data_IF_281913765989
#
_entry.id   IF_281913765989
#
_cell.length_a   1.000
_cell.length_b   1.000
_cell.length_c   1.000
_cell.angle_alpha   90.00
_cell.angle_beta   90.00
_cell.angle_gamma   90.00
#
_symmetry.space_group_name_H-M   'P 1'
#
loop_
_entity.id
_entity.type
_entity.pdbx_description
1 polymer ?
#
# COMPACT_ATOMS: atom_id res chain seq x y z
N UNK A 1 -8.97 -58.35 32.85
CA UNK A 1 -9.75 -56.81 33.05
C UNK A 1 -9.03 -56.16 31.73
N UNK A 2 -9.78 -55.98 31.25
CA UNK A 2 -9.47 -55.08 29.80
C UNK A 2 -10.24 -53.53 29.90
N UNK A 3 -8.74 -52.83 29.95
CA UNK A 3 -9.30 -51.25 29.74
C UNK A 3 -9.57 -50.39 28.36
N UNK A 4 -10.75 -50.10 28.43
CA UNK A 4 -11.24 -49.36 26.81
C UNK A 4 -10.84 -48.20 27.34
N UNK A 5 -9.92 -47.77 26.30
CA UNK A 5 -9.52 -45.96 25.82
C UNK A 5 -10.97 -45.55 25.11
N UNK A 6 -11.51 -44.96 25.98
CA UNK A 6 -11.99 -43.46 25.62
C UNK A 6 -11.37 -42.01 24.82
N UNK A 7 -12.08 -42.17 23.16
CA UNK A 7 -11.39 -41.19 22.42
C UNK A 7 -12.04 -39.98 22.64
N UNK A 8 -11.38 -38.75 22.96
CA UNK A 8 -11.88 -37.64 23.25
C UNK A 8 -11.89 -36.73 21.49
N UNK A 9 -13.34 -36.61 21.07
CA UNK A 9 -13.99 -35.48 19.89
C UNK A 9 -14.10 -34.55 20.19
N UNK A 10 -12.46 -33.25 20.18
CA UNK A 10 -13.00 -31.91 20.17
C UNK A 10 -14.08 -31.39 19.18
N UNK A 11 -15.07 -31.34 20.02
CA UNK A 11 -16.18 -30.21 18.71
C UNK A 11 -15.73 -28.89 18.48
N UNK A 12 -15.46 -28.33 17.33
CA UNK A 12 -15.50 -27.53 16.59
C UNK A 12 -16.82 -26.68 17.02
N UNK A 13 -16.58 -25.34 17.51
CA UNK A 13 -17.60 -24.30 17.77
C UNK A 13 -17.16 -23.17 16.29
N UNK A 14 -18.40 -23.21 15.79
CA UNK A 14 -18.71 -22.48 14.96
C UNK A 14 -19.24 -21.01 15.69
N UNK A 15 -18.30 -20.06 15.63
CA UNK A 15 -18.36 -18.58 15.95
C UNK A 15 -19.62 -18.06 14.90
N UNK A 16 -20.87 -18.17 14.83
CA UNK A 16 -21.90 -17.47 14.48
C UNK A 16 -21.39 -15.91 14.63
N UNK A 17 -21.48 -15.15 13.49
CA UNK A 17 -20.78 -13.37 13.78
C UNK A 17 -21.73 -12.91 13.38
N UNK A 18 -23.02 -12.49 14.48
CA UNK A 18 -23.85 -11.44 14.27
C UNK A 18 -23.61 -10.52 13.58
N UNK A 19 -23.96 -9.96 12.27
CA UNK A 19 -23.98 -8.86 11.65
C UNK A 19 -24.52 -8.23 12.45
N UNK A 20 -24.03 -6.92 13.45
CA UNK A 20 -24.60 -5.98 13.84
C UNK A 20 -25.27 -5.12 12.76
N UNK A 21 -26.46 -4.09 12.85
CA UNK A 21 -26.71 -3.28 12.19
C UNK A 21 -26.17 -1.67 12.80
N UNK A 22 -24.94 -1.30 12.44
CA UNK A 22 -24.80 -0.41 12.69
C UNK A 22 -25.53 1.21 12.46
N UNK A 23 -25.86 1.68 13.29
CA UNK A 23 -27.01 2.97 13.36
C UNK A 23 -26.19 3.97 12.68
N UNK A 24 -26.79 5.01 12.00
CA UNK A 24 -26.28 5.95 11.58
C UNK A 24 -25.44 6.72 12.32
N UNK A 25 -26.44 7.08 13.63
CA UNK A 25 -25.77 7.77 14.65
C UNK A 25 -24.63 7.08 15.54
N UNK A 26 -24.13 5.73 15.41
CA UNK A 26 -22.73 5.35 15.66
C UNK A 26 -21.85 5.84 14.78
N UNK A 27 -22.36 5.70 13.11
CA UNK A 27 -20.84 6.01 12.59
C UNK A 27 -20.29 7.62 11.94
N UNK A 28 -21.36 8.17 12.69
CA UNK A 28 -21.16 9.78 12.46
C UNK A 28 -20.11 9.96 14.34
N UNK A 29 -20.61 9.48 14.75
CA UNK A 29 -19.34 9.33 16.02
C UNK A 29 -18.46 8.82 15.77
N UNK A 30 -17.93 8.13 14.83
CA UNK A 30 -16.54 7.07 14.57
C UNK A 30 -16.14 8.01 13.97
N UNK A 31 -16.81 8.28 12.62
CA UNK A 31 -16.20 9.51 11.90
C UNK A 31 -15.88 11.11 12.36
N UNK A 32 -16.74 11.30 13.10
CA UNK A 32 -16.12 12.24 14.34
C UNK A 32 -14.89 12.17 15.36
N UNK A 33 -14.59 10.80 15.51
CA UNK A 33 -13.15 10.18 15.94
C UNK A 33 -12.47 10.52 14.89
N UNK A 34 -12.58 9.72 13.63
CA UNK A 34 -11.31 10.12 13.34
C UNK A 34 -11.24 11.62 12.60
N UNK A 35 -12.11 12.03 12.71
CA UNK A 35 -11.81 13.81 12.19
C UNK A 35 -10.95 14.69 13.49
N UNK A 36 -11.14 13.96 14.80
CA UNK A 36 -10.22 14.62 15.56
C UNK A 36 -8.65 14.45 15.34
N UNK A 37 -8.22 13.26 14.28
CA UNK A 37 -6.53 12.58 14.17
C UNK A 37 -6.44 13.33 12.72
N UNK A 38 -7.76 13.71 11.91
CA UNK A 38 -7.80 14.37 10.96
C UNK A 38 -7.80 15.73 10.95
N UNK A 39 -7.12 16.61 9.51
CA UNK A 39 -7.68 17.81 9.34
C UNK A 39 -9.23 17.58 8.27
N UNK A 40 -9.96 18.53 8.50
CA UNK A 40 -11.10 18.60 8.40
C UNK A 40 -11.00 19.44 7.34
N UNK A 41 -11.15 19.09 5.71
CA UNK A 41 -11.02 19.78 4.55
C UNK A 41 -12.37 20.10 3.64
N UNK A 42 -12.78 20.97 3.35
CA UNK A 42 -14.55 21.03 3.03
C UNK A 42 -13.58 20.90 1.57
N UNK A 43 -14.65 20.61 1.07
CA UNK A 43 -14.51 19.86 -0.79
C UNK A 43 -13.93 20.87 -2.11
N UNK A 44 -13.50 22.01 -1.45
CA UNK A 44 -12.59 23.18 -1.99
C UNK A 44 -10.98 23.41 -1.62
N UNK A 45 -10.85 22.80 -0.36
CA UNK A 45 -9.14 23.74 0.51
C UNK A 45 -8.45 22.03 0.06
N UNK A 46 -7.98 21.55 -0.63
CA UNK A 46 -7.02 20.40 -0.38
C UNK A 46 -6.55 19.90 -1.70
N UNK A 47 -8.08 19.63 -2.43
CA UNK A 47 -7.94 19.25 -3.67
C UNK A 47 -6.99 20.08 -4.90
N UNK A 48 -5.78 20.40 -5.38
CA UNK A 48 -5.43 20.66 -6.80
C UNK A 48 -6.14 20.40 -7.42
N UNK A 49 -7.50 20.94 -7.78
CA UNK A 49 -7.89 20.76 -9.39
C UNK A 49 -6.89 21.34 -10.11
N UNK A 50 -6.58 20.68 -11.31
CA UNK A 50 -5.57 20.72 -12.53
C UNK A 50 -6.92 21.00 -13.60
N UNK A 51 -6.53 22.45 -14.29
CA UNK A 51 -7.56 22.51 -15.17
C UNK A 51 -7.34 21.91 -15.83
N UNK A 52 -8.46 21.30 -16.88
CA UNK A 52 -8.47 20.12 -17.95
C UNK A 52 -7.97 19.90 -18.63
N UNK A 53 -6.84 20.69 -19.18
CA UNK A 53 -5.63 20.10 -20.41
C UNK A 53 -5.46 18.95 -20.16
N UNK A 54 -5.95 17.91 -20.78
CA UNK A 54 -5.93 16.41 -20.24
C UNK A 54 -4.55 16.07 -19.84
N UNK A 55 -4.66 15.96 -18.48
CA UNK A 55 -3.18 15.24 -17.73
C UNK A 55 -3.11 14.06 -17.72
N UNK A 56 -1.88 13.21 -18.39
CA UNK A 56 -2.09 11.64 -18.47
C UNK A 56 -1.69 11.26 -17.03
N UNK A 57 -1.76 10.28 -17.24
CA UNK A 57 -1.44 10.05 -15.85
C UNK A 57 -2.42 9.68 -14.44
N UNK A 58 -1.96 9.48 -13.14
CA UNK A 58 -2.96 9.65 -12.42
C UNK A 58 -1.65 9.76 -10.82
N UNK A 59 -2.52 10.84 -10.62
CA UNK A 59 -1.93 11.61 -8.65
C UNK A 59 -2.06 10.59 -7.85
N UNK A 60 -3.23 9.90 -7.45
CA UNK A 60 -3.90 8.87 -6.96
C UNK A 60 -3.43 7.51 -7.09
N UNK A 61 -3.21 6.63 -6.36
CA UNK A 61 -2.45 5.65 -5.96
C UNK A 61 -3.86 4.26 -7.31
N UNK A 62 -4.73 4.89 -6.82
CA UNK A 62 -6.43 3.87 -7.49
C UNK A 62 -6.98 5.35 -7.94
N UNK A 63 -7.36 5.62 -9.59
CA UNK A 63 -8.13 6.72 -9.91
C UNK A 63 -9.46 6.78 -9.27
N UNK A 64 -9.94 5.95 -8.18
CA UNK A 64 -11.39 5.53 -8.08
C UNK A 64 -11.02 5.76 -6.27
N UNK A 65 -12.07 6.22 -5.85
CA UNK A 65 -12.03 6.04 -3.80
C UNK A 65 -12.46 4.56 -3.87
N UNK A 66 -11.41 3.77 -2.54
CA UNK A 66 -11.53 2.39 -2.38
C UNK A 66 -11.99 2.24 -1.02
N UNK A 67 -13.00 0.70 -0.89
CA UNK A 67 -13.01 0.60 0.63
C UNK A 67 -10.54 0.05 1.00
N UNK A 68 -11.18 0.15 2.09
CA UNK A 68 -9.64 0.11 3.11
C UNK A 68 -10.18 -0.16 4.82
N UNK A 69 -9.02 0.43 5.01
CA UNK A 69 -8.94 0.10 6.03
C UNK A 69 -7.68 1.29 7.11
N UNK A 70 -7.37 1.63 8.21
CA UNK A 70 -6.47 2.45 8.88
C UNK A 70 -6.51 1.64 10.22
N UNK A 71 -4.71 1.26 10.38
CA UNK A 71 -4.26 1.05 12.27
C UNK A 71 -3.97 2.35 12.16
N UNK A 72 -4.17 3.16 13.34
CA UNK A 72 -3.10 4.48 14.11
C UNK A 72 -1.95 3.57 14.38
N UNK A 73 -1.41 4.84 15.15
CA UNK A 73 -0.03 4.63 15.55
C UNK A 73 -0.44 4.29 17.13
N UNK A 74 -1.98 4.60 17.68
CA UNK A 74 -2.18 3.73 19.36
C UNK A 74 -2.60 1.93 18.73
N UNK A 75 -2.64 1.45 17.72
CA UNK A 75 -3.28 0.37 17.61
C UNK A 75 -4.28 -0.01 17.22
N UNK A 76 -4.90 1.42 16.99
CA UNK A 76 -6.72 1.50 16.63
C UNK A 76 -7.08 1.09 15.33
N UNK A 77 -7.83 -0.50 15.18
CA UNK A 77 -8.37 0.08 13.40
C UNK A 77 -9.30 0.07 13.53
N UNK A 78 -9.38 1.58 12.15
CA UNK A 78 -10.34 1.94 11.53
C UNK A 78 -10.75 1.34 10.59
N UNK A 79 -12.11 0.50 10.51
CA UNK A 79 -12.55 -0.38 9.19
C UNK A 79 -14.11 -0.12 9.79
N UNK A 80 -15.00 0.19 8.34
CA UNK A 80 -15.69 0.29 8.36
C UNK A 80 -16.22 0.17 6.55
N UNK A 81 -17.23 -0.59 6.45
CA UNK A 81 -17.94 -0.44 4.88
C UNK A 81 -18.27 0.44 4.04
N UNK A 82 -18.66 1.62 5.06
CA UNK A 82 -18.96 3.05 4.70
C UNK A 82 -18.06 4.09 4.42
N UNK A 83 -16.49 3.53 5.42
CA UNK A 83 -15.77 4.74 4.74
C UNK A 83 -15.09 4.02 3.39
N UNK A 84 -14.47 5.31 2.62
CA UNK A 84 -14.08 5.29 0.97
C UNK A 84 -12.34 5.88 1.50
N UNK A 85 -11.36 5.30 1.06
CA UNK A 85 -10.30 5.62 0.95
C UNK A 85 -9.36 6.45 -0.47
N UNK A 86 -8.79 7.40 -0.47
CA UNK A 86 -7.87 7.75 -2.01
C UNK A 86 -6.73 7.95 -0.92
N UNK A 87 -5.57 7.25 -1.96
CA UNK A 87 -3.89 7.63 -1.08
C UNK A 87 -3.30 8.37 -2.62
N UNK A 88 -2.90 9.65 -2.04
CA UNK A 88 -2.40 11.12 -2.99
C UNK A 88 -0.84 10.51 -2.97
N UNK A 89 -0.37 9.58 -3.70
CA UNK A 89 1.27 9.18 -4.23
C UNK A 89 2.00 10.33 -4.08
N UNK A 90 2.00 11.82 -4.80
CA UNK A 90 2.29 12.85 -4.78
C UNK A 90 3.05 13.47 -3.73
N UNK A 91 1.59 13.89 -2.86
CA UNK A 91 1.99 13.95 -1.37
C UNK A 91 2.27 13.38 -0.16
N UNK A 92 2.25 12.15 -0.86
CA UNK A 92 1.92 10.59 0.35
C UNK A 92 0.78 10.85 1.04
N UNK A 93 -0.46 11.50 1.22
CA UNK A 93 -1.51 11.93 1.76
C UNK A 93 -2.52 10.56 1.62
N UNK A 94 -3.78 10.26 2.84
CA UNK A 94 -4.48 9.83 2.90
C UNK A 94 -5.72 10.29 3.10
N UNK A 95 -6.51 10.30 2.33
CA UNK A 95 -7.76 11.01 2.29
C UNK A 95 -8.66 9.70 2.20
N UNK A 96 -10.24 10.22 3.49
CA UNK A 96 -11.14 9.44 4.17
C UNK A 96 -12.12 9.93 3.57
N UNK A 97 -13.37 9.79 3.36
CA UNK A 97 -14.63 10.02 3.85
C UNK A 97 -16.13 8.89 3.80
N UNK A 98 -16.78 9.48 4.04
CA UNK A 98 -18.21 8.44 4.17
C UNK A 98 -18.96 8.26 2.79
N UNK A 99 -19.20 7.18 2.06
CA UNK A 99 -19.71 6.60 0.77
C UNK A 99 -21.12 7.67 0.79
N UNK A 100 -21.78 8.25 1.07
CA UNK A 100 -22.60 9.43 0.95
C UNK A 100 -22.42 10.80 1.62
N UNK A 101 -21.17 11.07 2.10
CA UNK A 101 -21.07 12.26 1.93
C UNK A 101 -19.51 12.95 1.33
N UNK A 102 -19.80 14.63 1.07
CA UNK A 102 -19.05 15.47 0.81
C UNK A 102 -17.65 15.58 1.54
N UNK A 103 -18.06 15.41 2.96
CA UNK A 103 -16.68 15.87 3.73
C UNK A 103 -15.73 14.80 3.34
N UNK A 104 -14.21 15.26 2.85
CA UNK A 104 -13.17 14.25 2.92
C UNK A 104 -12.40 14.80 3.94
N UNK A 105 -11.95 14.07 4.69
CA UNK A 105 -10.96 14.42 5.88
C UNK A 105 -9.44 13.81 5.28
N UNK A 106 -8.70 14.82 5.77
CA UNK A 106 -7.05 14.28 5.22
C UNK A 106 -6.92 13.71 6.76
N UNK A 107 -6.37 12.18 6.66
CA UNK A 107 -5.33 11.49 7.48
C UNK A 107 -4.08 12.67 7.88
N UNK A 108 -3.81 12.43 9.32
CA UNK A 108 -2.60 12.72 9.99
C UNK A 108 -1.82 11.85 9.40
N UNK A 109 -0.65 12.23 8.72
CA UNK A 109 0.36 10.76 8.33
C UNK A 109 0.79 10.36 9.50
N UNK A 110 1.47 11.19 10.79
CA UNK A 110 2.24 10.86 11.70
C UNK A 110 1.32 9.94 12.94
N UNK A 111 -0.52 9.98 12.30
CA UNK A 111 -1.25 8.75 13.95
C UNK A 111 -1.51 7.92 12.67
N UNK A 112 -0.87 7.64 11.16
CA UNK A 112 -0.96 7.01 10.36
C UNK A 112 0.48 5.33 10.39
N UNK A 113 -0.24 4.15 11.06
CA UNK A 113 0.89 3.02 11.35
C UNK A 113 0.91 2.19 9.93
N UNK A 114 -0.36 2.09 9.69
CA UNK A 114 -0.34 1.56 7.99
C UNK A 114 -1.73 1.38 7.76
N UNK A 115 -1.96 1.18 6.26
CA UNK A 115 -3.24 1.52 6.16
C UNK A 115 -3.75 0.11 4.92
N UNK A 116 -4.76 0.05 4.29
CA UNK A 116 -5.27 -0.54 3.47
C UNK A 116 -6.17 0.00 2.18
N UNK A 117 -5.97 -0.36 0.89
CA UNK A 117 -6.88 -0.18 -0.40
C UNK A 117 -7.26 -1.18 -1.25
N UNK A 118 -8.71 -1.13 -1.05
CA UNK A 118 -9.15 -2.38 -1.62
C UNK A 118 -9.90 -2.27 -2.78
N UNK A 119 -9.09 -2.87 -4.04
CA UNK A 119 -10.17 -2.96 -4.74
C UNK A 119 -10.73 -4.38 -5.14
N UNK A 120 -11.70 -4.89 -6.23
CA UNK A 120 -12.41 -5.99 -6.66
C UNK A 120 -11.09 -7.32 -6.79
N UNK A 121 -9.97 -7.29 -7.25
CA UNK A 121 -8.85 -7.95 -7.66
C UNK A 121 -7.83 -7.84 -6.55
N UNK A 122 -7.33 -6.78 -5.53
CA UNK A 122 -6.12 -6.60 -4.86
C UNK A 122 -6.38 -6.14 -3.96
N UNK A 123 -6.09 -7.05 -2.66
CA UNK A 123 -5.87 -5.54 -1.60
C UNK A 123 -4.59 -5.50 -1.06
N UNK A 124 -4.11 -3.91 -1.47
CA UNK A 124 -2.49 -3.40 -1.20
C UNK A 124 -2.68 -2.85 0.67
N UNK A 125 -1.27 -3.46 0.58
CA UNK A 125 -1.17 -2.97 1.85
C UNK A 125 0.26 -1.95 2.04
N UNK A 126 -0.33 -0.85 3.08
CA UNK A 126 0.62 0.08 3.41
C UNK A 126 1.03 0.18 4.52
N UNK A 127 2.48 0.73 5.12
CA UNK A 127 2.87 0.91 6.30
C UNK A 127 3.87 2.43 6.17
N UNK A 128 3.79 3.47 7.36
CA UNK A 128 4.98 4.29 7.11
C UNK A 128 6.56 4.03 7.44
N UNK A 129 6.62 4.95 6.32
CA UNK A 129 8.41 4.80 6.25
C UNK A 129 9.14 4.58 7.46
N UNK A 130 8.79 5.20 8.24
CA UNK A 130 8.91 5.64 9.83
C UNK A 130 9.66 4.28 10.92
N UNK A 131 8.75 3.14 10.02
CA UNK A 131 8.76 1.94 10.87
C UNK A 131 9.70 1.28 10.42
N UNK A 132 10.08 1.74 9.38
CA UNK A 132 11.62 0.85 8.40
C UNK A 132 13.38 2.01 8.75
N UNK A 133 12.87 3.12 8.66
CA UNK A 133 13.66 4.17 8.57
C UNK A 133 12.94 5.39 9.30
N UNK A 134 13.44 5.67 10.59
CA UNK A 134 13.18 6.71 11.18
C UNK A 134 12.83 8.42 10.80
N UNK A 135 13.83 8.43 9.21
CA UNK A 135 13.95 9.75 8.60
C UNK A 135 13.34 9.59 7.49
N UNK A 136 11.95 8.40 7.44
CA UNK A 136 11.37 8.43 6.31
C UNK A 136 9.44 8.69 6.59
N UNK A 137 9.74 9.95 7.47
CA UNK A 137 8.18 9.95 7.87
C UNK A 137 7.09 10.34 7.06
N UNK A 138 7.70 10.95 6.03
CA UNK A 138 6.68 11.92 5.15
C UNK A 138 5.82 10.69 3.89
N UNK A 139 6.61 9.29 4.18
CA UNK A 139 6.12 8.38 3.27
C UNK A 139 5.50 6.99 3.45
N UNK A 140 4.87 6.58 2.55
CA UNK A 140 4.18 5.29 2.73
C UNK A 140 5.01 4.11 1.61
N UNK A 141 5.02 3.35 2.42
CA UNK A 141 5.55 1.89 1.20
C UNK A 141 4.42 0.66 1.17
N UNK A 142 4.25 0.63 -0.12
CA UNK A 142 3.30 -0.67 -0.26
C UNK A 142 4.58 -2.02 -0.10
N UNK A 143 3.57 -2.82 0.79
CA UNK A 143 4.49 -3.98 1.69
C UNK A 143 4.22 -5.51 0.48
N UNK A 144 4.67 -5.75 -0.12
CA UNK A 144 4.52 -6.85 -0.98
C UNK A 144 5.01 -8.11 -0.73
N UNK A 145 6.10 -8.50 0.45
CA UNK A 145 6.11 -9.42 1.40
C UNK A 145 6.36 -9.12 2.86
N UNK A 146 5.76 -9.63 3.86
CA UNK A 146 6.34 -9.28 5.07
C UNK A 146 6.89 -10.35 5.66
N UNK A 147 7.85 -10.08 6.76
CA UNK A 147 8.28 -10.70 7.81
C UNK A 147 8.74 -10.15 8.57
N UNK A 148 8.30 -10.57 9.95
CA UNK A 148 9.60 -9.83 11.12
C UNK A 148 10.69 -10.98 10.93
N UNK A 149 10.99 -12.31 10.55
CA UNK A 149 12.29 -12.94 11.05
C UNK A 149 13.17 -12.88 9.87
N UNK A 150 12.76 -12.79 8.58
CA UNK A 150 13.56 -12.97 7.00
C UNK A 150 12.99 -11.56 6.42
N UNK A 151 13.07 -11.59 5.42
CA UNK A 151 12.85 -10.12 4.51
C UNK A 151 11.69 -9.75 4.33
N UNK A 152 11.34 -9.08 4.18
CA UNK A 152 10.19 -7.57 3.63
C UNK A 152 10.99 -7.24 2.78
N UNK A 153 9.67 -7.39 1.43
CA UNK A 153 9.93 -6.38 0.33
C UNK A 153 8.79 -5.12 0.18
N UNK A 154 9.64 -4.41 -0.01
CA UNK A 154 8.95 -2.79 0.07
C UNK A 154 8.90 -2.05 -1.77
N UNK A 155 7.58 -1.59 -1.82
CA UNK A 155 7.35 -0.76 -3.02
C UNK A 155 7.05 0.90 -2.45
N UNK A 156 7.97 1.33 -2.87
CA UNK A 156 7.38 3.06 -3.05
C UNK A 156 7.22 3.43 -4.36
N UNK A 157 6.10 4.03 -4.31
CA UNK A 157 5.82 4.97 -5.89
C UNK A 157 6.08 6.28 -5.44
N UNK A 158 6.91 6.98 -5.97
CA UNK A 158 6.68 8.30 -6.11
C UNK A 158 6.51 9.32 -7.80
N UNK A 159 5.58 10.00 -7.34
CA UNK A 159 4.68 10.68 -8.51
C UNK A 159 5.29 12.06 -8.69
N UNK A 160 5.78 12.53 -9.39
CA UNK A 160 5.80 13.91 -10.53
C UNK A 160 5.14 14.61 -11.23
N UNK A 161 4.48 15.96 -10.97
CA UNK A 161 4.18 16.16 -12.43
C UNK A 161 4.95 16.55 -13.41
N UNK A 162 5.00 16.41 -14.21
CA UNK A 162 5.66 16.72 -15.63
C UNK A 162 4.81 17.42 -16.78
N UNK A 163 5.11 18.99 -16.44
CA UNK A 163 4.99 19.49 -17.38
C UNK A 163 4.95 19.47 -18.69
N UNK A 164 3.98 19.46 -19.94
CA UNK A 164 3.90 19.83 -21.26
C UNK A 164 5.23 20.68 -21.59
N UNK A 165 6.49 20.80 -22.70
CA UNK A 165 7.32 21.55 -23.13
C UNK A 165 7.28 21.61 -24.43
N UNK A 166 6.53 22.81 -25.09
CA UNK A 166 6.25 23.15 -25.89
C UNK A 166 7.43 23.25 -27.26
N UNK A 167 8.22 23.33 -26.76
CA UNK A 167 9.32 23.19 -27.93
C UNK A 167 9.72 21.70 -28.10
N UNK A 168 9.30 20.56 -27.24
CA UNK A 168 9.92 18.92 -27.55
C UNK A 168 9.69 18.69 -29.10
N UNK A 169 9.53 19.68 -29.98
CA UNK A 169 9.62 18.91 -31.53
C UNK A 169 9.30 17.00 -31.50
N UNK A 170 9.66 16.52 -30.61
CA UNK A 170 9.63 14.69 -30.60
C UNK A 170 8.21 14.49 -29.81
N UNK A 171 8.03 15.04 -28.82
CA UNK A 171 6.61 15.05 -28.20
C UNK A 171 5.25 15.46 -28.42
N UNK A 172 5.42 16.60 -29.55
CA UNK A 172 4.81 17.24 -30.29
C UNK A 172 4.30 16.60 -31.23
N UNK A 173 5.23 15.80 -31.66
CA UNK A 173 4.77 14.98 -32.99
C UNK A 173 4.19 13.24 -32.58
N UNK A 174 4.71 13.49 -31.29
CA UNK A 174 3.70 11.76 -31.09
C UNK A 174 2.02 12.30 -30.16
N UNK A 175 1.99 13.54 -30.21
CA UNK A 175 0.82 13.99 -29.49
C UNK A 175 0.91 13.70 -28.46
N UNK A 176 1.94 14.32 -27.24
CA UNK A 176 2.13 14.05 -25.56
C UNK A 176 1.94 15.68 -25.32
N UNK A 177 1.53 16.42 -25.99
CA UNK A 177 1.70 17.81 -25.50
C UNK A 177 1.06 18.75 -24.43
N UNK A 178 0.77 17.32 -23.09
CA UNK A 178 -0.07 17.41 -22.15
C UNK A 178 0.91 17.35 -20.82
N UNK A 179 0.43 17.84 -19.43
CA UNK A 179 0.83 17.63 -18.56
C UNK A 179 0.93 16.11 -18.32
N UNK A 180 1.72 15.41 -17.52
CA UNK A 180 1.47 13.79 -17.18
C UNK A 180 2.22 13.56 -15.93
N UNK A 181 1.33 12.89 -14.89
CA UNK A 181 1.62 12.40 -13.70
C UNK A 181 2.52 11.31 -13.77
N UNK A 182 4.12 10.99 -13.41
CA UNK A 182 4.68 10.32 -14.20
C UNK A 182 5.36 9.58 -12.49
N UNK A 183 5.05 8.24 -12.26
CA UNK A 183 5.44 7.36 -11.41
C UNK A 183 6.46 6.64 -11.52
N UNK A 184 7.88 6.98 -10.85
CA UNK A 184 9.10 6.18 -10.27
C UNK A 184 8.68 5.29 -9.06
N UNK A 185 9.18 3.72 -9.62
CA UNK A 185 8.62 2.55 -9.21
C UNK A 185 10.66 2.39 -8.13
N UNK A 186 10.38 2.51 -7.28
CA UNK A 186 11.67 1.70 -6.46
C UNK A 186 11.15 0.85 -5.22
N UNK A 187 11.91 -0.89 -5.53
CA UNK A 187 11.79 -1.73 -4.51
C UNK A 187 12.80 -1.58 -3.20
N UNK A 188 12.87 -1.90 -2.08
CA UNK A 188 13.59 -1.86 -1.15
C UNK A 188 13.27 -3.53 -0.37
N UNK A 189 14.36 -3.91 0.29
CA UNK A 189 14.53 -5.02 0.88
C UNK A 189 14.82 -4.95 2.04
N UNK A 190 14.05 -5.59 3.37
CA UNK A 190 14.28 -5.31 4.82
C UNK A 190 14.57 -6.89 5.51
N UNK A 191 15.98 -6.95 5.80
CA UNK A 191 15.90 -8.39 6.46
C UNK A 191 16.06 -8.00 8.15
N UNK A 192 14.82 -8.86 8.63
CA UNK A 192 14.42 -8.62 10.23
C UNK A 192 14.30 -7.45 10.68
N UNK A 193 13.54 -6.98 9.92
CA UNK A 193 13.53 -5.14 10.15
C UNK A 193 14.29 -4.01 10.18
N UNK A 194 15.38 -4.44 9.62
CA UNK A 194 16.47 -3.59 9.38
C UNK A 194 16.32 -2.62 8.22
N UNK A 195 17.32 -1.46 7.88
CA UNK A 195 16.96 -0.36 7.35
C UNK A 195 16.69 -0.90 5.88
N UNK A 196 16.15 -0.37 4.97
CA UNK A 196 15.60 -0.68 3.57
C UNK A 196 16.50 -0.32 2.66
N UNK A 197 17.01 -1.64 1.88
CA UNK A 197 18.49 -1.78 0.78
C UNK A 197 17.83 -1.42 -0.74
N UNK A 198 17.58 -0.40 -1.46
CA UNK A 198 17.31 -0.55 -2.63
C UNK A 198 17.71 -1.63 -3.74
N UNK A 199 16.71 -2.09 -4.15
CA UNK A 199 17.20 -3.41 -5.10
C UNK A 199 16.46 -3.06 -6.63
N UNK A 200 17.05 -3.45 -7.42
CA UNK A 200 16.91 -3.00 -8.75
C UNK A 200 16.33 -4.19 -9.19
N UNK A 201 15.59 -4.35 -10.26
CA UNK A 201 14.80 -5.19 -10.70
C UNK A 201 16.00 -5.97 -12.06
N UNK A 202 16.84 -6.32 -11.61
CA UNK A 202 18.18 -6.72 -12.53
C UNK A 202 18.96 -8.16 -11.37
N UNK A 203 19.25 -8.96 -11.99
CA UNK A 203 20.04 -10.23 -11.69
C UNK A 203 21.08 -9.69 -10.82
N UNK A 204 21.83 -9.29 -10.68
CA UNK A 204 23.24 -8.57 -10.47
C UNK A 204 22.89 -7.69 -8.89
N UNK A 205 21.71 -7.10 -9.13
CA UNK A 205 21.51 -6.11 -8.05
C UNK A 205 20.75 -7.19 -6.92
N UNK A 206 19.60 -7.82 -7.63
CA UNK A 206 19.57 -9.24 -6.83
C UNK A 206 20.33 -9.67 -5.79
N UNK A 207 21.22 -10.40 -6.79
CA UNK A 207 22.45 -11.35 -6.00
C UNK A 207 23.10 -10.66 -5.14
N UNK A 208 23.44 -9.13 -5.18
CA UNK A 208 24.85 -8.56 -4.58
C UNK A 208 23.44 -8.15 -3.10
N UNK A 209 22.14 -8.26 -2.93
CA UNK A 209 21.51 -8.11 -1.94
C UNK A 209 21.36 -9.18 -0.87
N UNK A 210 21.70 -10.57 -1.37
CA UNK A 210 20.94 -11.68 -1.36
C UNK A 210 22.65 -12.22 -0.63
N UNK A 211 24.18 -12.00 -1.05
CA UNK A 211 24.95 -12.46 -1.46
C UNK A 211 25.51 -13.63 -2.16
N UNK A 212 24.39 -13.36 -2.87
CA UNK A 212 24.35 -15.20 -3.92
C UNK A 212 24.43 -16.41 -3.40
N UNK A 213 23.87 -16.21 -2.38
CA UNK A 213 23.75 -17.93 -1.68
C UNK A 213 23.40 -18.55 -2.84
N UNK A 214 23.64 -20.27 -2.40
CA UNK A 214 23.02 -21.68 -3.26
C UNK A 214 21.62 -21.08 -3.29
N UNK A 215 21.24 -20.99 -2.36
CA UNK A 215 19.67 -20.92 -2.97
C UNK A 215 18.86 -19.72 -4.29
N UNK A 216 20.03 -18.71 -4.47
CA UNK A 216 19.19 -18.09 -5.41
C UNK A 216 19.73 -18.03 -6.49
N UNK A 217 21.05 -19.02 -6.37
CA UNK A 217 21.71 -19.37 -7.50
C UNK A 217 20.55 -20.12 -7.86
N UNK A 218 20.02 -21.07 -7.43
CA UNK A 218 19.35 -22.26 -7.51
C UNK A 218 18.05 -21.68 -8.28
N UNK A 219 17.20 -20.39 -7.57
CA UNK A 219 16.27 -19.90 -8.20
C UNK A 219 16.48 -19.57 -9.44
N UNK A 220 17.71 -18.63 -9.50
CA UNK A 220 17.92 -18.08 -10.78
C UNK A 220 17.87 -19.19 -11.95
N UNK A 221 18.42 -20.49 -11.74
CA UNK A 221 18.65 -21.21 -12.35
C UNK A 221 17.05 -22.16 -12.87
N UNK A 222 16.53 -22.00 -11.97
CA UNK A 222 15.22 -22.24 -12.01
C UNK A 222 14.33 -21.84 -12.83
N UNK A 223 14.77 -20.44 -13.19
CA UNK A 223 13.41 -19.22 -13.32
C UNK A 223 14.16 -18.37 -14.40
N UNK A 224 15.76 -18.87 -15.54
CA UNK A 224 16.71 -18.46 -16.39
C UNK A 224 15.49 -17.62 -17.78
N UNK A 225 14.35 -18.08 -17.78
CA UNK A 225 13.53 -17.84 -19.20
C UNK A 225 12.45 -16.49 -18.54
N UNK A 226 12.57 -16.30 -17.31
CA UNK A 226 11.77 -15.60 -16.74
C UNK A 226 11.97 -14.26 -16.54
N UNK A 227 10.76 -13.56 -16.59
CA UNK A 227 11.20 -11.86 -16.59
C UNK A 227 11.55 -11.40 -15.07
N UNK A 228 12.56 -10.61 -15.05
CA UNK A 228 13.13 -10.17 -13.47
C UNK A 228 11.62 -8.61 -13.29
N UNK A 229 10.15 -8.84 -13.03
CA UNK A 229 9.79 -7.69 -12.89
C UNK A 229 9.67 -8.27 -11.30
N UNK A 230 8.04 -7.68 -10.76
CA UNK A 230 7.96 -7.27 -9.87
C UNK A 230 7.38 -8.78 -8.99
N UNK A 231 6.57 -9.58 -9.84
CA UNK A 231 6.39 -10.58 -9.74
C UNK A 231 7.42 -11.78 -8.94
N UNK A 232 8.50 -11.73 -10.31
CA UNK A 232 9.38 -12.57 -10.12
C UNK A 232 10.77 -11.85 -8.30
N UNK A 233 10.31 -11.18 -8.64
CA UNK A 233 11.02 -10.49 -7.45
C UNK A 233 9.84 -11.04 -5.72
N UNK A 234 8.91 -10.45 -5.86
CA UNK A 234 8.05 -11.00 -5.15
C UNK A 234 7.96 -12.59 -4.70
N UNK A 235 7.85 -13.44 -5.58
CA UNK A 235 8.04 -15.45 -6.01
C UNK A 235 9.58 -15.26 -4.78
N UNK A 236 10.70 -14.66 -5.66
CA UNK A 236 11.73 -14.84 -4.87
C UNK A 236 11.78 -15.04 -3.46
N UNK A 237 11.18 -13.82 -2.61
CA UNK A 237 11.17 -13.44 -1.43
C UNK A 237 10.53 -14.60 -0.32
N UNK A 238 9.45 -14.90 -1.60
CA UNK A 238 8.81 -15.84 -0.35
C UNK A 238 9.33 -17.09 -0.69
N UNK A 239 9.87 -17.41 -1.68
CA UNK A 239 10.72 -18.37 -1.82
C UNK A 239 11.81 -18.72 -0.77
N UNK A 240 12.81 -17.67 -0.08
CA UNK A 240 14.03 -17.94 -0.05
C UNK A 240 13.72 -17.14 2.01
N UNK A 241 12.00 -17.02 2.26
CA UNK A 241 11.55 -16.78 3.57
C UNK A 241 11.06 -18.17 3.86
N UNK A 242 10.83 -18.98 3.20
CA UNK A 242 10.20 -20.38 3.54
C UNK A 242 11.59 -21.53 4.03
#
# INVERSE_FOLDING_TARGET
MKKIFLSSCSLFFFNLVFSQDVSAVGMQNEFNAISKYGRVQTSGQGFQSYSSGAIDGSQFYYPNWTAGSVITANKELIKNDKYLFLFDKVRQELFIKLKKSDTVLLADKDQIYSFTLNTADKISFFEAGSHFDSDKKDIFYEVLVKSKNAYTLLKYVKTTLVKADPYDMEKIKAGNNHDEFKDEITYYVCYKNGLPEKVYLKEKSIKKIFSNTKQIQDYFQQNRSSHIDEQFLIQLIQAINL
#
